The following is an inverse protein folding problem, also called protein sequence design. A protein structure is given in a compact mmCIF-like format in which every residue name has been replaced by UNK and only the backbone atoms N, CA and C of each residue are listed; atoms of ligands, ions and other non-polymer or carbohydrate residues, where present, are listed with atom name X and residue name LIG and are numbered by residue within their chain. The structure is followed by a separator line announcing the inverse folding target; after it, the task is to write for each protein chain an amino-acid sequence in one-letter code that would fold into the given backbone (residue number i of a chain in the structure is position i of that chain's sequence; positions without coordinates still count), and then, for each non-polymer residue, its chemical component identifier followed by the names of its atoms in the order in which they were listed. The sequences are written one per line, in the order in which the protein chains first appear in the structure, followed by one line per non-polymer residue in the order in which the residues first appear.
data_IF_399655175602
#
_entry.id   IF_399655175602
#
_cell.length_a   1.000
_cell.length_b   1.000
_cell.length_c   1.000
_cell.angle_alpha   90.00
_cell.angle_beta   90.00
_cell.angle_gamma   90.00
#
_symmetry.space_group_name_H-M   'P 1'
#
loop_
_entity.id
_entity.type
_entity.pdbx_description
1 polymer ?
#
# COMPACT_ATOMS: atom_id res chain seq x y z
N UNK A 1 9.95 -9.02 1.75
CA UNK A 1 8.83 -7.83 1.76
C UNK A 1 9.94 -6.78 0.73
N UNK A 2 10.53 -5.96 1.59
CA UNK A 2 11.15 -5.02 1.31
C UNK A 2 12.47 -5.30 0.22
N UNK A 3 12.91 -6.59 -0.16
CA UNK A 3 13.56 -7.59 -1.29
C UNK A 3 13.36 -7.60 -2.22
N UNK A 4 11.93 -8.71 -1.40
CA UNK A 4 11.41 -8.74 -2.93
C UNK A 4 10.42 -7.94 -3.67
N UNK A 5 10.13 -7.01 -3.33
CA UNK A 5 8.73 -6.23 -4.31
C UNK A 5 9.70 -5.23 -5.41
N UNK A 6 11.11 -4.97 -5.64
CA UNK A 6 12.18 -4.77 -6.36
C UNK A 6 12.45 -5.42 -7.14
N UNK A 7 12.60 -7.08 -6.78
CA UNK A 7 13.26 -7.66 -7.41
C UNK A 7 11.93 -8.05 -8.20
N UNK A 8 10.86 -8.56 -7.94
CA UNK A 8 9.75 -8.63 -8.34
C UNK A 8 9.16 -7.60 -10.07
N UNK A 9 9.41 -6.41 -9.45
CA UNK A 9 9.18 -5.13 -10.49
C UNK A 9 10.26 -5.37 -11.67
N UNK A 10 11.29 -5.48 -11.04
CA UNK A 10 12.41 -6.32 -11.91
C UNK A 10 12.01 -7.41 -13.06
N UNK A 11 11.74 -8.27 -12.00
CA UNK A 11 11.42 -9.84 -12.72
C UNK A 11 10.49 -9.69 -13.79
N UNK A 12 8.99 -9.13 -13.45
CA UNK A 12 7.84 -8.96 -13.68
C UNK A 12 7.80 -7.90 -15.78
N UNK A 13 9.02 -7.14 -15.35
CA UNK A 13 9.03 -6.43 -16.81
C UNK A 13 10.23 -7.53 -17.71
N UNK A 14 11.11 -8.29 -16.79
CA UNK A 14 11.74 -8.86 -17.99
C UNK A 14 11.44 -10.76 -18.59
N UNK A 15 10.44 -11.03 -17.52
CA UNK A 15 10.12 -12.58 -17.81
C UNK A 15 8.79 -12.68 -19.05
N UNK A 16 9.31 -13.14 -20.35
CA UNK A 16 8.18 -13.77 -21.33
C UNK A 16 6.90 -14.46 -20.33
N UNK A 17 5.80 -14.07 -20.42
CA UNK A 17 4.85 -14.79 -19.62
C UNK A 17 4.66 -15.89 -19.95
N UNK A 18 3.61 -16.68 -18.97
CA UNK A 18 3.84 -18.39 -19.16
C UNK A 18 2.42 -18.65 -20.71
N UNK A 19 3.22 -18.97 -21.92
CA UNK A 19 2.41 -19.49 -23.37
C UNK A 19 1.57 -17.94 -23.86
N UNK A 20 0.10 -18.39 -23.84
CA UNK A 20 -0.72 -17.59 -23.98
C UNK A 20 -1.41 -16.76 -22.91
N UNK A 21 -0.84 -16.81 -22.00
CA UNK A 21 -1.11 -16.10 -20.44
C UNK A 21 -0.02 -14.73 -20.19
N UNK A 22 -0.86 -13.33 -20.25
CA UNK A 22 -0.21 -12.33 -20.49
C UNK A 22 0.73 -12.15 -19.39
N UNK A 23 2.13 -11.70 -19.61
CA UNK A 23 3.11 -11.06 -18.39
C UNK A 23 3.22 -11.20 -16.80
N UNK A 24 2.03 -10.30 -16.92
CA UNK A 24 1.49 -9.44 -15.60
C UNK A 24 0.42 -10.71 -14.86
N UNK A 25 -0.26 -11.32 -15.65
CA UNK A 25 -1.55 -11.62 -15.29
C UNK A 25 -0.57 -13.26 -14.77
N UNK A 26 0.69 -14.01 -15.21
CA UNK A 26 1.26 -14.60 -14.79
C UNK A 26 1.84 -14.41 -13.37
N UNK A 27 2.61 -13.79 -13.16
CA UNK A 27 3.37 -13.38 -12.10
C UNK A 27 2.15 -13.01 -10.93
N UNK A 28 1.17 -12.72 -11.26
CA UNK A 28 -0.17 -12.04 -10.58
C UNK A 28 -0.88 -13.77 -10.32
N UNK A 29 -0.73 -14.61 -11.00
CA UNK A 29 -1.20 -16.11 -10.83
C UNK A 29 -0.22 -16.56 -9.85
N UNK A 30 1.13 -16.75 -10.12
CA UNK A 30 2.01 -17.38 -9.47
C UNK A 30 1.90 -16.47 -7.62
N UNK A 31 2.15 -15.35 -7.61
CA UNK A 31 1.75 -14.77 -6.03
C UNK A 31 0.60 -15.25 -5.34
N UNK A 32 -1.08 -15.19 -6.20
CA UNK A 32 -1.90 -15.59 -5.64
C UNK A 32 -1.68 -17.51 -5.17
N UNK A 33 -1.37 -17.90 -6.09
CA UNK A 33 -0.91 -19.17 -6.14
C UNK A 33 -0.04 -19.93 -4.37
N UNK A 34 1.31 -18.83 -4.35
CA UNK A 34 1.85 -18.56 -3.18
C UNK A 34 0.78 -17.85 -2.12
N UNK A 35 0.27 -16.97 -1.99
CA UNK A 35 -0.20 -16.98 -0.47
C UNK A 35 -2.16 -17.71 -0.32
N UNK A 36 -2.34 -18.43 -1.69
CA UNK A 36 -3.73 -19.68 -1.51
C UNK A 36 -2.76 -20.76 -0.88
N UNK A 37 -1.62 -21.24 -0.95
CA UNK A 37 -0.46 -21.99 -0.09
C UNK A 37 0.04 -22.01 1.12
N UNK A 38 0.11 -20.38 1.52
CA UNK A 38 1.09 -20.03 2.92
C UNK A 38 -0.15 -19.69 3.93
N UNK A 39 -0.53 -18.78 3.32
CA UNK A 39 -1.85 -18.02 4.93
C UNK A 39 -2.21 -19.11 5.38
N UNK A 40 -3.18 -20.36 4.94
CA UNK A 40 -3.72 -21.35 5.86
C UNK A 40 -2.57 -21.71 6.96
N UNK A 41 -1.43 -22.25 6.37
CA UNK A 41 -0.63 -22.56 7.36
C UNK A 41 -0.15 -21.93 8.80
N UNK A 42 -0.06 -20.21 8.37
CA UNK A 42 0.08 -19.00 8.96
C UNK A 42 -0.72 -19.30 10.65
N UNK A 43 -2.15 -19.51 10.05
CA UNK A 43 -3.33 -19.09 10.81
C UNK A 43 -3.95 -20.57 11.60
N UNK A 44 -3.35 -21.55 11.12
CA UNK A 44 -3.36 -22.82 11.92
C UNK A 44 -2.21 -23.35 12.71
N UNK A 45 -3.21 -23.99 13.94
CA UNK A 45 -1.93 -24.78 14.58
C UNK A 45 -0.97 -25.75 13.73
N UNK A 46 0.63 -25.23 14.21
CA UNK A 46 1.31 -26.20 13.98
C UNK A 46 1.05 -27.55 13.76
N UNK A 47 1.47 -28.26 13.03
CA UNK A 47 1.17 -29.68 12.69
C UNK A 47 2.03 -30.73 13.14
N UNK A 48 1.64 -31.05 14.19
CA UNK A 48 2.54 -32.13 15.24
C UNK A 48 2.95 -31.38 16.22
N UNK A 49 3.01 -30.21 16.20
CA UNK A 49 2.92 -29.34 17.55
C UNK A 49 1.78 -29.78 19.15
N UNK A 50 2.28 -29.93 20.26
CA UNK A 50 1.83 -30.50 21.42
C UNK A 50 2.51 -29.32 21.73
N UNK A 51 1.78 -29.33 23.58
CA UNK A 51 1.53 -28.05 24.46
C UNK A 51 3.39 -28.04 25.41
N UNK A 52 3.76 -29.32 25.08
CA UNK A 52 5.03 -29.34 25.56
C UNK A 52 6.34 -28.85 24.37
N UNK A 53 5.60 -28.35 23.03
CA UNK A 53 6.80 -27.88 21.85
C UNK A 53 7.65 -26.55 22.49
N UNK A 54 8.99 -26.76 22.66
CA UNK A 54 9.63 -25.10 22.42
C UNK A 54 9.34 -23.87 21.61
N UNK A 55 9.29 -23.02 21.84
CA UNK A 55 8.66 -21.71 21.01
C UNK A 55 9.64 -21.80 19.85
N UNK A 56 10.84 -22.16 19.73
CA UNK A 56 11.71 -21.82 18.70
C UNK A 56 11.62 -23.20 17.98
N UNK A 57 11.19 -24.43 17.47
CA UNK A 57 10.36 -24.73 16.95
C UNK A 57 9.61 -24.43 16.29
N UNK A 58 8.26 -23.86 16.78
CA UNK A 58 6.98 -22.88 16.06
C UNK A 58 7.66 -22.45 15.37
N UNK A 59 8.67 -21.20 15.68
CA UNK A 59 9.27 -20.38 14.83
C UNK A 59 10.01 -21.08 13.45
N UNK A 60 10.41 -22.37 13.45
CA UNK A 60 10.87 -22.53 12.32
C UNK A 60 10.22 -23.05 11.93
N UNK A 61 8.68 -23.62 12.03
CA UNK A 61 7.69 -24.04 11.19
C UNK A 61 7.25 -22.95 10.43
N UNK A 62 7.04 -21.74 10.79
CA UNK A 62 6.00 -21.01 10.39
C UNK A 62 7.01 -20.02 9.41
N UNK A 63 8.35 -19.76 9.70
CA UNK A 63 9.01 -19.04 8.87
C UNK A 63 9.21 -19.58 7.30
N UNK A 64 9.34 -20.63 6.94
CA UNK A 64 9.08 -20.51 5.54
C UNK A 64 7.76 -20.36 4.90
N UNK A 65 6.48 -20.39 5.45
CA UNK A 65 5.29 -19.97 5.21
C UNK A 65 4.92 -18.70 5.40
N UNK A 66 5.69 -18.07 5.87
CA UNK A 66 6.07 -16.73 5.97
C UNK A 66 6.78 -16.21 4.98
N UNK A 67 8.16 -16.79 4.58
CA UNK A 67 8.69 -16.32 3.39
C UNK A 67 7.92 -16.13 1.69
N UNK A 68 6.81 -17.58 2.02
CA UNK A 68 6.29 -17.58 0.91
C UNK A 68 4.82 -16.72 0.73
N UNK A 69 4.44 -16.63 1.93
CA UNK A 69 3.42 -15.27 1.99
C UNK A 69 4.16 -14.11 1.50
N UNK A 70 5.23 -13.54 2.11
CA UNK A 70 5.67 -12.37 1.76
C UNK A 70 6.00 -12.27 0.15
N UNK A 71 6.52 -13.40 -0.65
CA UNK A 71 6.86 -13.31 -1.95
C UNK A 71 5.51 -13.06 -2.78
N UNK A 72 4.48 -13.81 -2.40
CA UNK A 72 3.07 -14.15 -3.22
C UNK A 72 2.65 -13.01 -3.12
N UNK A 73 2.47 -11.82 -1.50
CA UNK A 73 1.39 -11.01 -1.77
C UNK A 73 2.63 -9.48 -2.16
N UNK A 74 4.17 -9.31 -2.31
CA UNK A 74 4.64 -8.67 -3.05
C UNK A 74 4.36 -8.83 -4.73
N UNK A 75 4.25 -9.94 -5.41
CA UNK A 75 3.88 -10.85 -6.50
C UNK A 75 2.53 -10.62 -7.27
N UNK A 76 1.79 -10.69 -6.51
CA UNK A 76 0.19 -10.26 -6.27
C UNK A 76 0.10 -8.77 -7.02
N UNK A 77 0.30 -7.73 -5.99
CA UNK A 77 0.25 -6.63 -5.31
C UNK A 77 1.14 -6.29 -6.97
N UNK A 78 2.44 -6.10 -7.27
CA UNK A 78 3.25 -5.17 -7.92
C UNK A 78 2.83 -5.57 -9.08
N UNK A 79 2.32 -7.06 -9.69
CA UNK A 79 1.71 -7.14 -10.76
C UNK A 79 0.25 -6.94 -11.17
N UNK A 80 -0.38 -6.28 -10.35
CA UNK A 80 -1.80 -5.77 -10.66
C UNK A 80 -1.77 -4.07 -10.84
N UNK A 81 -0.75 -3.73 -9.87
CA UNK A 81 -0.42 -1.93 -10.19
C UNK A 81 0.13 -2.08 -11.44
N UNK A 82 1.25 -2.52 -12.15
CA UNK A 82 1.86 -2.42 -12.94
C UNK A 82 1.19 -2.64 -14.23
N UNK A 83 -0.19 -3.31 -14.06
CA UNK A 83 -1.18 -3.72 -15.34
C UNK A 83 -2.19 -2.49 -15.29
N UNK A 84 -2.58 -1.68 -14.55
CA UNK A 84 -3.62 -0.92 -14.77
C UNK A 84 -2.77 0.04 -15.10
N UNK A 85 -1.97 0.87 -15.80
CA UNK A 85 -1.27 1.78 -17.32
C UNK A 85 -1.67 1.22 -18.57
N UNK A 86 -1.23 -0.27 -18.30
CA UNK A 86 -0.82 -1.16 -19.71
C UNK A 86 -2.89 -1.37 -20.13
N UNK A 87 -3.62 -1.29 -19.29
CA UNK A 87 -5.18 -1.68 -19.41
C UNK A 87 -5.79 -0.43 -20.04
N UNK A 88 -5.23 0.98 -20.04
CA UNK A 88 -5.90 2.01 -19.90
C UNK A 88 -4.93 3.09 -20.78
N UNK A 89 -5.38 3.76 -22.08
CA UNK A 89 -5.09 4.86 -22.89
C UNK A 89 -4.47 5.86 -22.27
N UNK A 90 -6.29 6.57 -21.57
CA UNK A 90 -6.27 7.90 -21.12
C UNK A 90 -5.90 7.92 -19.38
N UNK A 91 -5.18 9.00 -18.73
CA UNK A 91 -4.86 9.55 -17.67
C UNK A 91 -5.56 9.64 -16.86
N UNK A 92 -6.74 9.84 -17.81
CA UNK A 92 -7.88 9.97 -16.71
C UNK A 92 -8.57 8.53 -15.96
N UNK A 93 -8.83 7.81 -17.25
CA UNK A 93 -9.01 6.70 -16.60
C UNK A 93 -8.24 5.86 -16.17
N UNK A 94 -6.97 6.05 -16.01
CA UNK A 94 -6.04 5.38 -14.71
C UNK A 94 -6.30 5.58 -13.48
N UNK A 95 -6.44 7.33 -13.47
CA UNK A 95 -6.60 7.66 -12.24
C UNK A 95 -8.08 7.10 -11.30
N UNK A 96 -9.14 6.78 -11.89
CA UNK A 96 -10.41 6.65 -12.21
C UNK A 96 -10.26 5.43 -11.73
N UNK A 97 -9.27 4.09 -12.25
CA UNK A 97 -9.25 2.67 -12.00
C UNK A 97 -8.32 2.56 -10.48
N UNK A 98 -7.56 3.80 -10.27
CA UNK A 98 -6.77 3.47 -9.45
C UNK A 98 -7.92 4.02 -8.59
N UNK A 99 -8.55 4.91 -8.49
CA UNK A 99 -9.62 5.02 -7.01
C UNK A 99 -10.52 3.89 -7.18
N UNK A 100 -10.69 3.32 -7.98
CA UNK A 100 -12.17 1.95 -7.61
C UNK A 100 -11.12 1.14 -7.04
N UNK A 101 -10.18 0.58 -7.06
CA UNK A 101 -8.99 -0.18 -6.36
C UNK A 101 -8.42 0.31 -5.18
N UNK A 102 -8.34 1.22 -5.00
CA UNK A 102 -8.48 1.71 -3.58
C UNK A 102 -10.07 2.00 -2.60
N UNK A 103 -10.86 2.32 -3.20
CA UNK A 103 -11.95 1.97 -2.85
C UNK A 103 -12.67 0.13 -2.09
N UNK A 104 -12.58 -0.43 -3.21
CA UNK A 104 -12.29 -2.29 -3.24
C UNK A 104 -11.64 -2.44 -1.83
N UNK A 105 -10.18 -1.76 -1.90
CA UNK A 105 -9.50 -2.29 -0.39
C UNK A 105 -10.36 -1.66 0.49
N UNK A 106 -10.86 -0.37 0.57
CA UNK A 106 -11.20 0.17 2.09
C UNK A 106 -12.91 -1.45 2.28
N UNK A 107 -13.54 -1.20 1.11
CA UNK A 107 -14.29 -2.42 1.48
C UNK A 107 -13.93 -3.84 2.17
N UNK A 108 -12.87 -4.60 1.30
CA UNK A 108 -12.22 -5.81 1.77
C UNK A 108 -11.89 -5.77 3.22
N UNK A 109 -11.00 -4.82 3.25
CA UNK A 109 -10.87 -3.97 5.29
C UNK A 109 -12.02 -4.19 5.93
N UNK A 110 -13.24 -3.46 5.78
CA UNK A 110 -14.75 -3.29 6.26
C UNK A 110 -15.19 -4.82 6.44
N UNK A 111 -14.92 -5.80 5.24
CA UNK A 111 -15.71 -7.14 5.72
C UNK A 111 -14.97 -8.01 5.89
N UNK A 112 -13.37 -7.68 6.04
CA UNK A 112 -13.06 -8.49 7.42
C UNK A 112 -12.81 -8.15 8.77
N UNK A 113 -12.53 -7.11 9.10
CA UNK A 113 -13.44 -7.04 10.17
C UNK A 113 -14.48 -6.56 10.69
N UNK A 114 -15.69 -6.78 9.38
CA UNK A 114 -17.30 -7.39 9.91
C UNK A 114 -17.62 -8.65 9.72
N UNK A 115 -16.33 -9.34 9.56
CA UNK A 115 -16.49 -11.24 9.71
C UNK A 115 -16.28 -11.18 11.20
N UNK A 116 -14.57 -11.06 11.65
CA UNK A 116 -14.02 -10.85 12.95
C UNK A 116 -14.96 -10.68 14.03
N UNK A 117 -15.49 -9.36 13.98
CA UNK A 117 -16.58 -8.86 15.05
C UNK A 117 -18.18 -9.91 15.34
N UNK A 118 -18.26 -10.46 13.67
CA UNK A 118 -19.60 -11.49 13.69
C UNK A 118 -19.01 -12.78 14.48
N UNK A 119 -17.74 -13.09 14.62
CA UNK A 119 -17.58 -14.47 15.03
C UNK A 119 -17.12 -14.49 16.26
N UNK A 120 -16.60 -13.15 16.67
CA UNK A 120 -16.28 -12.74 18.09
C UNK A 120 -17.11 -12.50 18.84
N UNK A 121 -18.32 -11.95 18.13
CA UNK A 121 -19.64 -11.93 19.39
C UNK A 121 -20.54 -12.80 19.62
N UNK A 122 -20.95 -13.75 18.64
CA UNK A 122 -21.66 -14.84 18.66
C UNK A 122 -20.98 -16.32 19.34
N UNK A 123 -19.74 -15.53 20.24
CA UNK A 123 -19.08 -16.98 20.99
C UNK A 123 -18.90 -15.85 22.60
N UNK A 124 -19.88 -14.84 22.43
CA UNK A 124 -19.34 -14.59 24.05
C UNK A 124 -21.12 -14.80 25.02
N UNK A 125 -21.35 -15.74 24.02
CA UNK A 125 -22.92 -15.73 24.75
C UNK A 125 -22.88 -17.44 25.60
N UNK A 126 -21.51 -18.00 25.72
CA UNK A 126 -21.10 -18.88 26.08
C UNK A 126 -20.46 -18.65 27.73
N UNK A 127 -21.04 -18.79 28.64
CA UNK A 127 -20.99 -18.65 30.10
C UNK A 127 -19.53 -18.92 30.86
N UNK A 128 -18.69 -19.77 30.03
CA UNK A 128 -17.20 -20.70 30.38
C UNK A 128 -15.83 -19.96 30.37
N UNK A 129 -16.13 -18.75 29.16
CA UNK A 129 -15.11 -17.89 28.40
C UNK A 129 -14.54 -16.69 28.93
N UNK A 130 -13.14 -16.80 29.42
CA UNK A 130 -12.42 -15.85 29.60
C UNK A 130 -12.62 -14.92 28.52
N UNK A 131 -12.80 -13.12 28.81
CA UNK A 131 -12.75 -11.89 27.92
C UNK A 131 -11.48 -11.55 27.49
N UNK A 132 -10.50 -12.26 27.86
CA UNK A 132 -9.01 -11.92 27.37
C UNK A 132 -8.45 -13.25 25.93
N UNK A 133 -7.67 -12.63 25.13
CA UNK A 133 -7.51 -13.86 24.24
C UNK A 133 -6.56 -14.90 24.31
N UNK A 134 -7.27 -16.37 24.15
CA UNK A 134 -6.50 -17.46 24.27
C UNK A 134 -6.61 -18.50 23.64
N UNK A 135 -5.73 -19.77 23.70
CA UNK A 135 -5.36 -20.74 22.95
C UNK A 135 -6.84 -21.34 22.37
N UNK A 136 -8.14 -21.23 22.98
CA UNK A 136 -9.54 -21.11 22.53
C UNK A 136 -10.14 -20.78 21.16
N UNK A 137 -9.28 -19.19 21.01
CA UNK A 137 -9.70 -18.63 20.28
C UNK A 137 -9.09 -18.94 18.79
N UNK A 138 -8.15 -19.57 18.82
CA UNK A 138 -7.77 -20.05 17.74
C UNK A 138 -8.14 -20.41 16.67
N UNK A 139 -9.29 -21.67 16.85
CA UNK A 139 -10.59 -21.97 15.49
C UNK A 139 -11.14 -20.54 15.29
N UNK A 140 -10.99 -19.91 15.54
CA UNK A 140 -11.99 -18.47 15.33
C UNK A 140 -10.81 -17.99 13.68
N UNK A 141 -9.91 -17.51 14.46
CA UNK A 141 -8.53 -16.89 13.74
C UNK A 141 -8.70 -17.80 12.50
N UNK A 142 -8.35 -19.05 12.72
CA UNK A 142 -8.33 -20.32 11.57
C UNK A 142 -9.54 -20.03 10.36
N UNK A 143 -11.24 -20.16 10.67
CA UNK A 143 -12.03 -20.26 10.21
C UNK A 143 -11.64 -18.54 9.52
N UNK A 144 -12.06 -17.44 10.12
CA UNK A 144 -11.89 -16.40 9.53
C UNK A 144 -10.27 -16.35 8.25
N UNK A 145 -9.65 -16.81 8.74
CA UNK A 145 -8.55 -17.02 7.61
C UNK A 145 -9.11 -17.71 6.12
N UNK A 146 -9.64 -18.54 6.86
CA UNK A 146 -10.17 -19.43 5.33
C UNK A 146 -11.36 -19.01 4.87
N UNK A 147 -12.09 -18.05 5.32
CA UNK A 147 -13.13 -17.26 4.31
C UNK A 147 -12.65 -16.30 3.94
N UNK A 148 -11.73 -15.49 4.32
CA UNK A 148 -10.43 -14.44 3.74
C UNK A 148 -10.11 -15.11 2.26
N UNK A 149 -9.67 -15.95 2.36
CA UNK A 149 -8.44 -16.96 1.64
C UNK A 149 -9.12 -17.21 0.56
N UNK A 150 -10.89 -17.68 0.95
CA UNK A 150 -11.45 -18.54 0.16
C UNK A 150 -12.01 -16.88 -0.92
N UNK A 151 -12.65 -16.20 -0.38
CA UNK A 151 -12.78 -14.80 -1.20
C UNK A 151 -12.40 -14.64 -1.62
N UNK A 152 -10.85 -13.73 -1.20
CA UNK A 152 -9.84 -13.85 -2.21
C UNK A 152 -9.63 -14.96 -3.52
N UNK A 153 -9.17 -15.93 -3.20
CA UNK A 153 -9.37 -16.50 -4.51
C UNK A 153 -10.44 -16.54 -5.39
N UNK A 154 -11.85 -16.41 -4.81
CA UNK A 154 -13.12 -16.22 -5.91
C UNK A 154 -12.60 -14.79 -6.63
N UNK A 155 -12.25 -13.83 -6.02
CA UNK A 155 -12.02 -12.48 -6.79
C UNK A 155 -11.07 -12.70 -7.59
N UNK A 156 -9.92 -13.26 -7.27
CA UNK A 156 -8.72 -13.57 -7.98
C UNK A 156 -8.76 -14.45 -9.21
N UNK A 157 -9.86 -15.12 -9.27
CA UNK A 157 -10.20 -16.17 -10.28
C UNK A 157 -11.60 -15.54 -11.21
N UNK A 158 -12.42 -14.40 -10.44
CA UNK A 158 -12.85 -13.49 -11.77
C UNK A 158 -12.00 -12.61 -12.10
N UNK A 159 -10.63 -11.76 -11.66
CA UNK A 159 -10.22 -11.43 -12.38
C UNK A 159 -9.07 -12.08 -13.55
N UNK A 160 -8.90 -13.12 -13.23
CA UNK A 160 -8.15 -13.66 -14.14
C UNK A 160 -8.89 -14.29 -15.64
N UNK A 161 -10.03 -14.59 -14.95
CA UNK A 161 -10.97 -14.48 -16.03
C UNK A 161 -11.48 -13.79 -17.12
N UNK A 162 -11.86 -12.55 -16.51
CA UNK A 162 -13.06 -11.59 -16.59
C UNK A 162 -11.64 -10.25 -17.76
N UNK A 163 -11.01 -10.14 -17.26
CA UNK A 163 -9.31 -9.53 -18.19
C UNK A 163 -8.71 -9.75 -18.88
N UNK A 164 -9.19 -8.96 -20.10
CA UNK A 164 -8.07 -10.20 -21.21
C UNK A 164 -6.86 -9.23 -21.05
N UNK A 165 -5.84 -9.47 -20.96
CA UNK A 165 -4.70 -9.42 -21.50
C UNK A 165 -4.10 -9.82 -23.08
N UNK A 166 -3.58 -8.61 -23.50
CA UNK A 166 -3.30 -8.74 -25.15
C UNK A 166 -2.07 -9.78 -25.08
N UNK A 167 -1.95 -10.60 -25.76
CA UNK A 167 -0.83 -11.97 -26.06
C UNK A 167 0.43 -10.96 -26.70
N UNK A 168 1.50 -11.09 -25.82
CA UNK A 168 3.22 -10.69 -26.34
C UNK A 168 3.20 -11.69 -27.78
N UNK A 169 3.08 -11.10 -29.20
CA UNK A 169 4.01 -11.87 -29.73
C UNK A 169 4.47 -12.99 -29.63
N UNK A 170 4.63 -13.81 -29.86
CA UNK A 170 5.94 -15.06 -30.07
C UNK A 170 7.21 -14.23 -30.87
N UNK A 171 7.83 -14.23 -30.96
CA UNK A 171 9.35 -13.61 -32.03
C UNK A 171 10.02 -11.99 -31.66
N UNK A 172 9.24 -11.41 -30.85
CA UNK A 172 10.15 -10.08 -30.56
C UNK A 172 11.15 -10.53 -29.19
N UNK A 173 12.09 -10.54 -29.90
CA UNK A 173 12.96 -10.51 -29.17
C UNK A 173 12.94 -9.80 -27.43
N UNK A 174 12.97 -10.04 -26.33
CA UNK A 174 13.07 -9.89 -24.75
C UNK A 174 12.97 -8.07 -25.15
N UNK A 175 11.80 -7.37 -25.29
CA UNK A 175 13.09 -5.57 -25.97
C UNK A 175 13.64 -5.23 -24.89
N UNK A 176 14.43 -4.94 -25.69
CA UNK A 176 16.16 -4.26 -24.71
C UNK A 176 14.79 -2.87 -24.20
N UNK A 177 14.33 -3.07 -23.93
CA UNK A 177 13.08 -2.04 -23.18
C UNK A 177 13.64 -1.10 -21.72
N UNK A 178 14.92 -1.42 -22.00
CA UNK A 178 15.44 -0.48 -20.68
C UNK A 178 15.85 1.10 -21.19
N UNK A 179 15.47 1.22 -22.77
CA UNK A 179 15.34 2.71 -23.87
C UNK A 179 14.13 2.75 -24.52
N UNK A 180 12.36 2.26 -23.62
CA UNK A 180 11.94 2.89 -24.07
C UNK A 180 11.04 3.99 -23.08
N UNK A 181 10.33 5.18 -23.43
CA UNK A 181 9.97 6.07 -22.59
C UNK A 181 8.89 5.19 -21.74
N UNK A 182 8.58 5.90 -20.63
CA UNK A 182 7.45 5.86 -19.87
C UNK A 182 5.93 6.44 -20.31
N UNK A 183 6.42 7.28 -20.71
CA UNK A 183 5.31 8.54 -21.57
C UNK A 183 5.63 8.68 -22.92
N UNK A 184 4.84 7.66 -23.75
CA UNK A 184 4.84 8.74 -25.23
C UNK A 184 3.40 9.24 -25.57
N UNK A 185 4.25 10.43 -25.79
CA UNK A 185 3.38 11.36 -26.88
C UNK A 185 3.69 11.33 -27.68
N UNK A 186 2.53 12.00 -28.81
CA UNK A 186 3.03 12.16 -30.34
C UNK A 186 4.23 12.93 -31.13
N UNK A 187 4.85 12.64 -31.86
CA UNK A 187 5.83 13.52 -32.21
C UNK A 187 5.94 14.59 -32.87
N UNK A 188 6.25 15.73 -32.02
CA UNK A 188 5.92 17.24 -32.45
C UNK A 188 6.58 18.87 -31.61
N UNK A 189 7.59 17.73 -30.60
CA UNK A 189 8.26 18.59 -29.77
C UNK A 189 10.11 17.74 -29.59
N UNK A 190 11.18 18.72 -29.32
CA UNK A 190 12.43 18.70 -29.36
C UNK A 190 12.79 16.90 -28.28
N UNK A 191 13.60 16.77 -28.45
CA UNK A 191 14.13 15.22 -27.77
C UNK A 191 14.17 15.56 -26.25
N UNK A 192 13.23 15.47 -25.25
CA UNK A 192 13.23 15.34 -24.33
C UNK A 192 14.74 14.42 -23.50
N UNK A 193 14.82 14.59 -22.63
CA UNK A 193 15.34 13.38 -22.12
C UNK A 193 14.79 12.82 -21.58
N UNK A 194 15.20 11.06 -21.86
CA UNK A 194 14.12 10.19 -21.63
C UNK A 194 15.07 9.75 -19.87
N UNK A 195 14.30 9.81 -18.68
CA UNK A 195 15.01 9.35 -18.11
C UNK A 195 14.75 7.94 -17.57
N UNK A 196 15.91 6.96 -17.35
CA UNK A 196 16.47 5.48 -17.50
C UNK A 196 16.16 5.20 -15.76
N UNK A 197 15.52 4.17 -15.32
CA UNK A 197 15.23 4.34 -14.02
C UNK A 197 16.39 4.24 -13.13
N UNK A 198 17.44 4.13 -13.55
CA UNK A 198 18.22 4.44 -13.05
C UNK A 198 19.18 5.57 -12.35
N UNK A 199 18.57 6.31 -13.57
CA UNK A 199 18.45 8.03 -13.38
C UNK A 199 17.57 8.52 -11.79
N UNK A 200 16.64 7.65 -11.83
CA UNK A 200 16.10 7.72 -10.54
C UNK A 200 16.17 8.01 -9.20
N UNK A 201 17.35 7.32 -8.99
CA UNK A 201 18.04 7.06 -7.88
C UNK A 201 19.37 7.93 -7.40
N UNK A 202 19.73 8.82 -8.34
CA UNK A 202 20.30 9.84 -8.75
C UNK A 202 19.51 11.30 -8.06
N UNK A 203 18.29 11.53 -8.16
CA UNK A 203 17.59 12.61 -8.24
C UNK A 203 16.99 12.41 -6.91
N UNK A 204 17.23 14.38 -6.05
CA UNK A 204 17.14 14.24 -4.56
C UNK A 204 15.56 14.29 -4.46
N UNK A 205 14.95 14.33 -5.51
CA UNK A 205 13.18 14.35 -5.39
C UNK A 205 12.72 13.23 -4.82
N UNK A 206 13.19 12.00 -5.58
CA UNK A 206 13.03 10.89 -5.07
C UNK A 206 12.96 10.26 -3.70
N UNK A 207 13.99 10.66 -3.09
CA UNK A 207 14.39 10.46 -1.27
C UNK A 207 13.54 11.09 -0.84
N UNK A 208 12.79 12.05 -0.85
CA UNK A 208 12.06 13.85 -0.25
C UNK A 208 11.12 12.95 -0.37
N UNK A 209 10.63 12.53 -1.40
CA UNK A 209 9.03 11.66 -1.32
C UNK A 209 8.96 9.76 -0.93
N UNK A 210 10.32 9.51 -0.94
CA UNK A 210 10.59 8.36 -0.29
C UNK A 210 10.14 8.54 1.21
N UNK A 211 10.77 9.15 1.96
CA UNK A 211 10.89 9.71 3.18
C UNK A 211 9.75 9.86 3.71
N UNK A 212 8.57 10.72 3.31
CA UNK A 212 7.70 11.04 2.97
C UNK A 212 6.13 9.86 3.15
N UNK A 213 6.93 8.92 2.15
CA UNK A 213 6.24 8.08 2.34
C UNK A 213 6.36 6.75 3.42
N UNK A 214 7.27 6.94 3.88
CA UNK A 214 7.79 5.35 4.25
C UNK A 214 7.32 6.08 5.87
N UNK A 215 7.80 7.29 6.03
CA UNK A 215 7.06 7.54 7.59
C UNK A 215 5.39 7.66 7.65
N UNK A 216 5.00 7.94 6.66
CA UNK A 216 3.51 7.78 6.71
C UNK A 216 3.63 5.88 6.87
N UNK A 217 3.60 5.57 5.87
CA UNK A 217 3.47 3.61 6.09
C UNK A 217 4.40 3.54 7.83
N UNK A 218 5.22 3.79 8.28
CA UNK A 218 5.45 3.25 9.50
C UNK A 218 4.46 3.38 10.65
N UNK A 219 4.00 5.09 10.76
CA UNK A 219 2.82 5.25 11.43
C UNK A 219 1.88 4.85 10.92
N UNK A 220 1.53 4.48 10.30
CA UNK A 220 -0.12 3.46 9.90
C UNK A 220 0.51 2.17 10.37
N UNK A 221 1.57 1.54 9.89
CA UNK A 221 1.51 0.27 10.55
C UNK A 221 1.94 -0.20 11.49
N UNK A 222 2.48 0.94 12.80
CA UNK A 222 2.76 0.36 14.03
C UNK A 222 1.31 1.08 15.00
N UNK A 223 0.14 1.66 14.46
CA UNK A 223 -0.82 2.13 14.51
C UNK A 223 -2.14 0.78 14.70
N UNK A 224 -1.50 0.12 13.35
CA UNK A 224 -2.24 -1.28 13.24
C UNK A 224 -1.90 -2.31 13.87
N UNK A 225 -0.51 -2.55 14.23
CA UNK A 225 0.03 -3.28 14.73
C UNK A 225 -0.21 -3.48 16.35
N UNK A 226 -0.17 -2.41 16.58
CA UNK A 226 -0.37 -1.80 18.13
C UNK A 226 -1.73 -1.84 19.07
N UNK A 227 -2.58 -1.39 17.92
CA UNK A 227 -4.06 -1.15 18.83
C UNK A 227 -4.39 -2.39 19.52
N UNK A 228 -4.48 -3.53 18.64
CA UNK A 228 -4.98 -4.84 19.29
C UNK A 228 -4.46 -5.15 20.80
N UNK A 229 -3.35 -4.94 20.68
CA UNK A 229 -2.21 -5.05 22.31
C UNK A 229 -2.75 -4.07 22.88
N UNK A 230 -2.50 -2.44 22.14
CA UNK A 230 -3.47 -1.68 23.36
C UNK A 230 -4.49 -1.75 23.80
N UNK A 231 -5.83 -2.48 22.97
CA UNK A 231 -6.95 -2.44 23.80
C UNK A 231 -7.09 -3.79 24.89
N UNK A 232 -6.44 -4.64 24.98
CA UNK A 232 -6.40 -6.04 25.61
C UNK A 232 -5.70 -6.20 26.31
N UNK A 233 -4.13 -5.34 26.51
CA UNK A 233 -3.10 -5.47 27.15
C UNK A 233 -3.10 -4.26 28.37
N UNK A 234 -3.15 -2.79 27.67
CA UNK A 234 -3.48 -1.50 28.51
C UNK A 234 -4.79 -1.04 28.78
N UNK A 235 -5.58 -1.02 28.19
CA UNK A 235 -7.40 -1.06 28.57
C UNK A 235 -7.95 -2.21 28.94
N UNK A 236 -7.39 -3.89 28.55
CA UNK A 236 -8.18 -4.50 29.60
C UNK A 236 -9.55 -4.87 28.73
N UNK A 237 -9.55 -4.15 27.91
CA UNK A 237 -10.98 -4.52 27.13
C UNK A 237 -11.48 -6.03 26.82
N UNK A 238 -12.61 -6.14 26.73
CA UNK A 238 -12.76 -7.34 25.74
C UNK A 238 -12.39 -7.79 24.51
N UNK A 239 -12.17 -8.90 24.02
CA UNK A 239 -11.72 -9.17 22.91
C UNK A 239 -12.32 -9.08 21.34
N UNK A 240 -14.06 -8.59 21.94
CA UNK A 240 -14.94 -8.21 20.89
C UNK A 240 -14.15 -6.65 20.15
N UNK A 241 -13.23 -5.74 20.97
CA UNK A 241 -13.13 -4.46 20.71
C UNK A 241 -11.99 -4.26 19.58
N UNK A 242 -11.19 -5.53 19.50
CA UNK A 242 -9.72 -5.70 18.54
C UNK A 242 -10.57 -5.36 16.98
N UNK A 243 -12.00 -5.80 16.97
CA UNK A 243 -12.64 -6.02 15.74
C UNK A 243 -13.56 -4.55 15.67
N UNK A 244 -14.41 -4.57 16.67
CA UNK A 244 -14.90 -3.27 16.55
C UNK A 244 -14.25 -1.70 16.57
N UNK A 245 -13.73 -1.13 16.92
CA UNK A 245 -12.83 -0.26 16.49
C UNK A 245 -11.82 -0.14 15.31
N UNK A 246 -11.39 -1.09 14.71
CA UNK A 246 -11.17 -0.95 13.22
C UNK A 246 -12.04 -0.72 12.30
N UNK A 247 -13.24 -1.69 12.50
CA UNK A 247 -14.15 -1.55 11.96
C UNK A 247 -15.00 -0.19 12.07
N UNK A 248 -15.25 0.41 13.23
CA UNK A 248 -15.99 1.89 13.31
C UNK A 248 -15.07 2.92 12.21
N UNK A 249 -13.42 2.48 12.73
CA UNK A 249 -12.93 4.07 11.75
C UNK A 249 -12.75 3.18 10.56
N UNK A 250 -13.04 2.53 10.09
CA UNK A 250 -13.02 2.33 8.32
C UNK A 250 -14.11 2.94 7.79
N UNK A 251 -15.61 2.49 8.61
CA UNK A 251 -16.42 2.90 8.15
C UNK A 251 -17.02 4.53 8.34
N UNK A 252 -16.30 4.79 8.92
CA UNK A 252 -16.34 6.69 9.60
C UNK A 252 -15.64 7.14 8.30
N UNK A 253 -14.01 6.32 8.15
CA UNK A 253 -13.35 6.67 7.17
C UNK A 253 -14.01 6.43 5.37
N UNK A 254 -14.68 5.87 5.22
CA UNK A 254 -15.60 5.63 3.92
C UNK A 254 -16.69 6.12 4.07
N UNK A 255 -17.42 6.41 4.78
CA UNK A 255 -18.19 7.64 4.61
C UNK A 255 -18.22 8.95 4.65
N UNK A 256 -17.11 9.18 5.37
CA UNK A 256 -16.71 10.72 5.55
C UNK A 256 -16.25 10.85 3.41
N UNK A 257 -15.58 9.96 2.93
CA UNK A 257 -14.88 9.74 1.91
C UNK A 257 -16.02 10.54 0.75
N UNK A 258 -17.35 9.61 0.69
CA UNK A 258 -18.13 10.44 0.39
C UNK A 258 -19.11 11.58 0.11
N UNK A 259 -18.74 11.98 1.64
CA UNK A 259 -19.20 13.50 1.66
C UNK A 259 -17.85 14.47 1.39
N UNK A 260 -16.93 14.19 1.21
CA UNK A 260 -15.58 14.55 0.46
C UNK A 260 -15.96 15.60 -0.78
N UNK A 261 -16.45 15.01 -1.65
CA UNK A 261 -17.02 15.08 -2.67
C UNK A 261 -18.02 16.76 -2.98
N UNK A 262 -19.05 16.66 -2.41
CA UNK A 262 -19.78 17.53 -2.29
C UNK A 262 -19.34 18.92 -1.16
N UNK A 263 -18.88 18.48 -0.17
CA UNK A 263 -18.39 19.33 0.40
C UNK A 263 -17.03 20.10 -0.23
N UNK A 264 -16.69 19.67 -0.97
CA UNK A 264 -15.44 20.02 -1.71
C UNK A 264 -15.70 21.16 -2.33
N UNK A 265 -17.18 20.16 -3.30
CA UNK A 265 -17.80 21.50 -4.61
C UNK A 265 -18.48 22.28 -3.99
N UNK A 266 -18.74 22.70 -2.59
CA UNK A 266 -19.54 23.40 -1.98
C UNK A 266 -18.50 24.54 -1.17
N UNK A 267 -17.33 23.92 -0.71
CA UNK A 267 -16.53 25.46 -0.32
C UNK A 267 -15.14 25.95 -1.12
N UNK A 268 -14.90 24.53 -2.58
CA UNK A 268 -13.46 25.38 -3.18
C UNK A 268 -14.03 26.35 -3.85
N UNK A 269 -15.21 26.97 -4.09
CA UNK A 269 -15.56 28.63 -4.74
C UNK A 269 -15.08 29.62 -3.58
N UNK A 270 -14.37 29.38 -2.48
CA UNK A 270 -14.87 30.43 -1.41
C UNK A 270 -13.47 30.50 -0.54
N UNK A 271 -12.50 29.32 -0.45
CA UNK A 271 -11.57 29.13 0.24
C UNK A 271 -10.37 28.13 -0.10
N UNK A 272 -9.26 27.95 0.24
CA UNK A 272 -8.21 27.55 0.10
C UNK A 272 -8.90 25.81 0.38
N UNK A 273 -8.52 25.22 -0.56
CA UNK A 273 -9.03 23.59 -0.21
C UNK A 273 -8.37 22.97 0.88
N UNK A 274 -7.40 23.28 0.51
CA UNK A 274 -5.94 22.69 2.06
C UNK A 274 -6.90 23.06 3.33
N UNK A 275 -7.70 24.31 3.77
CA UNK A 275 -7.83 24.46 4.93
C UNK A 275 -9.34 23.35 5.46
N UNK A 276 -9.83 23.06 4.39
CA UNK A 276 -11.49 22.32 4.28
C UNK A 276 -10.92 20.32 4.35
N UNK A 277 -9.78 20.50 4.19
CA UNK A 277 -8.80 18.97 3.92
C UNK A 277 -8.49 18.88 5.34
N UNK A 278 -7.63 19.76 5.81
CA UNK A 278 -7.27 20.08 7.07
C UNK A 278 -8.06 19.95 8.21
N UNK A 279 -9.44 20.51 8.15
CA UNK A 279 -10.10 21.00 9.12
C UNK A 279 -11.47 19.80 9.26
N UNK A 280 -11.79 18.77 8.24
CA UNK A 280 -12.21 17.02 8.02
C UNK A 280 -11.30 16.56 8.33
N UNK A 281 -9.74 16.30 8.21
CA UNK A 281 -9.15 15.21 8.46
C UNK A 281 -9.34 15.47 10.67
N UNK A 282 -8.92 16.79 11.20
CA UNK A 282 -9.07 16.96 11.90
C UNK A 282 -10.76 16.79 12.97
N UNK A 283 -11.84 16.68 12.12
CA UNK A 283 -12.94 16.17 12.52
C UNK A 283 -12.99 15.06 12.90
N UNK A 284 -12.60 13.88 11.35
CA UNK A 284 -12.72 12.65 11.68
C UNK A 284 -11.45 11.71 13.11
N UNK A 285 -10.38 12.41 12.80
CA UNK A 285 -9.80 12.31 14.11
C UNK A 285 -10.29 12.81 15.68
N UNK A 286 -10.81 13.68 15.61
CA UNK A 286 -11.56 13.60 16.79
C UNK A 286 -12.44 13.20 17.26
N UNK A 287 -13.66 12.65 16.23
CA UNK A 287 -14.78 11.86 16.34
C UNK A 287 -13.86 10.53 16.57
N UNK A 288 -13.10 9.87 15.90
CA UNK A 288 -12.44 8.53 16.18
C UNK A 288 -11.82 8.66 17.69
N UNK A 289 -11.23 9.50 18.24
CA UNK A 289 -10.74 9.75 19.24
C UNK A 289 -11.66 9.81 20.90
N UNK A 290 -12.89 10.72 20.06
CA UNK A 290 -14.31 10.98 21.01
C UNK A 290 -14.71 9.43 21.36
N UNK A 291 -14.89 8.21 20.51
CA UNK A 291 -14.78 7.03 20.05
C UNK A 291 -14.51 6.43 21.31
N UNK A 292 -13.47 6.42 21.11
CA UNK A 292 -12.35 5.80 21.76
C UNK A 292 -12.54 6.31 23.57
N UNK A 293 -12.62 7.54 23.74
CA UNK A 293 -12.81 7.89 25.23
C UNK A 293 -14.31 8.08 25.43
N UNK A 294 -15.09 7.51 25.22
CA UNK A 294 -16.23 6.91 25.44
C UNK A 294 -16.29 5.54 25.88
N UNK A 295 -15.47 4.61 24.68
CA UNK A 295 -15.32 3.12 25.33
C UNK A 295 -14.93 3.25 26.31
N UNK A 296 -13.50 3.81 26.98
CA UNK A 296 -12.71 4.13 28.16
C UNK A 296 -13.57 4.25 29.42
N UNK A 297 -14.80 4.88 29.04
CA UNK A 297 -15.40 5.75 30.69
C UNK A 297 -16.66 4.78 30.67
N UNK A 298 -16.65 3.90 29.52
CA UNK A 298 -17.99 2.79 29.30
C UNK A 298 -17.14 1.23 30.20
N UNK A 299 -16.34 1.07 30.13
CA UNK A 299 -15.27 0.42 30.85
C UNK A 299 -14.01 0.46 31.58
N UNK A 300 -14.03 0.93 32.51
CA UNK A 300 -13.27 1.65 33.36
C UNK A 300 -12.51 0.12 33.69
N UNK A 301 -10.78 0.37 33.92
CA UNK A 301 -9.98 -0.61 34.02
C UNK A 301 -9.92 -0.53 35.74
N UNK A 302 -9.97 -1.89 35.86
CA UNK A 302 -10.14 -2.60 37.66
C UNK A 302 -8.73 -2.08 38.07
N UNK A 303 -8.75 -1.13 38.80
CA UNK A 303 -7.00 -0.75 39.19
C UNK A 303 -6.25 -1.75 40.03
N UNK A 304 -6.86 -3.00 39.75
CA UNK A 304 -5.47 -4.26 40.87
C UNK A 304 -5.37 -4.92 39.44
N UNK A 305 -5.72 -5.38 38.10
CA UNK A 305 -5.15 -5.95 37.37
C UNK A 305 -3.93 -5.56 36.22
N UNK A 306 -4.26 -4.13 35.96
CA UNK A 306 -3.43 -3.24 34.96
C UNK A 306 -2.12 -3.67 35.18
N UNK A 307 -1.21 -3.77 34.40
CA UNK A 307 -0.09 -3.80 34.62
C UNK A 307 0.82 -2.69 34.18
N UNK A 308 1.40 -1.75 35.62
CA UNK A 308 1.76 -0.29 36.14
C UNK A 308 2.92 -0.38 34.16
N UNK A 309 3.44 -1.39 34.38
CA UNK A 309 4.98 -1.19 33.34
C UNK A 309 4.40 -1.20 32.07
N UNK A 310 4.07 -1.85 31.67
CA UNK A 310 3.04 -2.46 30.23
C UNK A 310 2.77 -0.69 29.42
N UNK A 311 1.60 -0.04 30.77
CA UNK A 311 1.46 1.23 29.69
C UNK A 311 2.73 2.12 30.00
N UNK A 312 3.44 2.23 30.38
CA UNK A 312 4.84 3.15 29.91
C UNK A 312 5.47 2.62 28.98
N UNK A 313 5.85 1.66 28.77
CA UNK A 313 6.12 1.06 28.02
C UNK A 313 5.30 1.56 26.33
N UNK A 314 4.18 1.12 26.28
CA UNK A 314 3.01 1.48 24.94
C UNK A 314 3.10 3.15 24.97
N UNK A 315 3.15 3.64 26.25
CA UNK A 315 3.03 5.32 26.02
C UNK A 315 3.99 5.47 25.35
N UNK A 316 5.36 5.41 25.88
CA UNK A 316 6.52 5.75 25.38
C UNK A 316 6.77 5.43 23.82
N UNK A 317 6.68 4.30 23.24
CA UNK A 317 6.92 3.30 22.36
C UNK A 317 5.71 4.11 21.08
N UNK A 318 4.56 4.14 21.77
CA UNK A 318 3.55 4.79 20.85
C UNK A 318 4.13 6.50 20.73
N UNK A 319 3.85 7.13 21.51
CA UNK A 319 4.32 8.38 21.64
C UNK A 319 5.77 8.83 20.97
N UNK A 320 7.22 8.08 21.28
CA UNK A 320 8.13 9.02 20.76
C UNK A 320 8.60 8.11 19.55
N UNK A 321 7.94 6.81 19.25
CA UNK A 321 7.94 6.45 17.67
C UNK A 321 6.93 7.22 16.58
N UNK A 322 5.94 7.42 17.11
CA UNK A 322 5.20 8.22 16.16
C UNK A 322 5.40 9.85 16.11
N UNK A 323 5.52 10.21 16.96
CA UNK A 323 6.24 11.87 17.51
C UNK A 323 7.50 11.92 16.54
N UNK A 324 8.37 11.11 16.63
CA UNK A 324 9.56 11.42 15.78
C UNK A 324 9.44 11.20 14.57
N UNK A 325 8.73 10.28 14.28
CA UNK A 325 8.08 9.95 12.77
C UNK A 325 7.34 10.93 11.97
N UNK A 326 6.44 11.72 12.96
CA UNK A 326 6.07 13.04 12.79
C UNK A 326 6.80 14.74 12.54
N UNK A 327 8.09 14.28 13.34
CA UNK A 327 8.44 15.34 13.08
C UNK A 327 9.46 15.29 11.87
N UNK A 328 9.97 14.07 11.84
CA UNK A 328 10.74 13.86 10.23
C UNK A 328 9.39 14.35 9.39
N UNK A 329 8.34 13.29 9.28
CA UNK A 329 7.69 14.52 8.09
C UNK A 329 6.89 15.50 7.99
N UNK A 330 7.25 16.12 8.81
CA UNK A 330 7.20 17.78 9.20
C UNK A 330 8.31 18.00 8.53
N UNK A 331 9.69 17.72 8.99
CA UNK A 331 10.71 18.51 8.62
C UNK A 331 10.93 17.97 6.57
N UNK A 332 10.39 16.65 6.47
CA UNK A 332 10.41 16.59 4.66
C UNK A 332 9.64 17.27 4.16
N UNK A 333 8.26 18.00 4.74
CA UNK A 333 7.53 18.32 3.96
C UNK A 333 7.86 20.14 4.28
N UNK A 334 8.40 20.62 5.35
CA UNK A 334 9.06 21.87 5.03
C UNK A 334 10.37 22.28 4.06
N UNK A 335 11.16 21.21 4.33
CA UNK A 335 12.24 20.89 3.03
C UNK A 335 11.57 20.93 1.48
N UNK A 336 10.55 20.09 1.30
CA UNK A 336 9.61 19.94 0.11
C UNK A 336 9.13 22.11 -0.64
N UNK A 337 8.77 22.64 0.82
CA UNK A 337 8.37 23.88 0.75
C UNK A 337 9.43 24.87 0.48
N UNK A 338 10.74 24.82 1.05
CA UNK A 338 11.97 25.78 0.88
C UNK A 338 12.97 24.88 -0.19
N UNK A 339 12.49 23.53 -0.59
CA UNK A 339 13.07 23.15 -2.23
C UNK A 339 12.62 22.39 -2.96
N UNK A 340 11.62 23.02 -3.93
CA UNK A 340 10.33 22.44 -4.30
C UNK A 340 10.89 21.44 -5.50
N UNK A 341 10.11 20.25 -5.27
CA UNK A 341 10.77 19.57 -6.62
C UNK A 341 10.75 19.74 -7.85
N UNK A 342 11.78 19.45 -8.13
CA UNK A 342 12.36 20.04 -9.41
C UNK A 342 12.72 18.82 -10.01
N UNK A 343 12.36 18.22 -11.82
CA UNK A 343 13.18 17.28 -11.64
C UNK A 343 14.35 17.65 -12.79
N UNK A 344 15.53 16.91 -12.27
CA UNK A 344 16.56 17.31 -13.20
C UNK A 344 16.71 16.77 -14.67
N UNK A 345 16.49 17.19 -15.43
CA UNK A 345 16.25 15.97 -16.82
C UNK A 345 18.14 16.21 -17.05
N UNK A 346 18.54 15.14 -16.92
CA UNK A 346 20.29 14.56 -17.67
C UNK A 346 19.85 13.95 -19.37
N UNK A 347 20.05 15.07 -19.79
CA UNK A 347 20.49 14.68 -21.32
C UNK A 347 21.72 13.50 -21.61
N UNK A 348 21.29 12.43 -21.64
CA UNK A 348 22.02 11.10 -21.87
C UNK A 348 22.49 12.18 -23.70
N UNK A 349 23.55 12.31 -23.83
CA UNK A 349 24.14 12.93 -25.45
C UNK A 349 24.36 11.69 -25.93
N UNK A 350 23.38 11.38 -26.79
CA UNK A 350 23.55 10.71 -28.21
C UNK A 350 24.53 10.88 -28.98
N UNK A 351 25.64 11.30 -28.68
CA UNK A 351 27.14 11.89 -29.66
C UNK A 351 27.69 10.11 -30.00
N UNK A 352 27.11 9.47 -31.01
CA UNK A 352 27.70 8.67 -31.56
C UNK A 352 27.32 7.70 -32.84
N UNK A 353 26.03 8.41 -33.29
CA UNK A 353 25.89 7.81 -34.92
C UNK A 353 25.39 8.93 -35.79
N UNK A 354 25.76 10.33 -35.96
CA UNK A 354 25.64 11.15 -37.33
C UNK A 354 27.41 11.69 -37.42
N UNK A 355 27.85 9.90 -38.63
CA UNK A 355 29.12 10.33 -39.26
C UNK A 355 28.33 9.42 -40.40
N UNK A 356 27.63 9.43 -41.35
CA UNK A 356 27.86 9.32 -42.76
C UNK A 356 26.95 10.28 -43.45
N UNK A 357 27.51 10.82 -44.09
CA UNK A 357 27.20 11.94 -44.44
C UNK A 357 26.14 12.10 -45.76
N UNK A 358 25.68 13.03 -46.36
CA UNK A 358 25.50 13.99 -47.71
C UNK A 358 25.35 15.21 -47.50
N UNK A 359 26.73 15.94 -48.26
CA UNK A 359 26.70 17.68 -48.66
C UNK A 359 25.88 17.34 -49.72
N UNK A 360 24.79 18.03 -49.42
CA UNK A 360 24.29 19.66 -50.19
C UNK A 360 24.42 21.03 -49.52
N UNK A 361 24.70 21.79 -50.77
CA UNK A 361 24.81 23.03 -50.07
C UNK A 361 23.83 23.82 -50.25
N UNK A 362 23.46 25.12 -49.45
CA UNK A 362 22.78 25.95 -49.65
C UNK A 362 22.90 27.14 -48.98
N UNK A 363 23.44 27.92 -49.12
CA UNK A 363 23.76 29.37 -48.51
C UNK A 363 22.44 30.13 -48.18
N UNK A 364 22.33 30.75 -47.15
CA UNK A 364 21.77 31.82 -47.12
C UNK A 364 21.98 32.83 -45.78
N UNK A 365 21.88 33.58 -45.54
CA UNK A 365 22.32 34.67 -44.52
C UNK A 365 21.78 34.84 -43.32
N UNK A 366 22.57 35.25 -42.02
CA UNK A 366 22.35 35.58 -40.94
C UNK A 366 20.99 36.55 -40.92
N UNK A 367 20.47 36.60 -39.20
CA UNK A 367 20.60 37.69 -38.27
C UNK A 367 19.62 37.32 -36.91
N UNK A 368 20.39 37.78 -35.72
CA UNK A 368 19.74 38.34 -34.49
C UNK A 368 18.88 37.36 -33.76
N UNK A 369 19.86 37.83 -32.25
CA UNK A 369 19.05 37.57 -30.80
C UNK A 369 18.85 36.61 -30.06
N UNK A 370 19.31 36.48 -29.31
CA UNK A 370 18.75 35.49 -27.75
C UNK A 370 18.22 36.98 -26.72
N UNK A 371 17.63 36.45 -25.49
CA UNK A 371 17.72 35.09 -25.00
C UNK A 371 15.95 35.28 -24.29
N UNK A 372 15.44 34.10 -23.35
CA UNK A 372 14.69 34.09 -22.28
C UNK A 372 13.57 33.95 -22.66
N UNK A 373 12.43 32.24 -21.85
CA UNK A 373 11.84 32.20 -21.67
C UNK A 373 11.76 31.73 -20.33
N UNK A 374 11.39 31.90 -19.55
CA UNK A 374 10.99 30.84 -17.72
C UNK A 374 9.93 30.58 -18.37
N UNK A 375 9.18 29.37 -17.82
CA UNK A 375 7.98 28.96 -17.80
C UNK A 375 7.79 28.42 -16.31
N UNK A 376 6.97 28.75 -16.01
CA UNK A 376 6.21 28.51 -14.63
C UNK A 376 5.13 26.76 -14.69
#
# INVERSE_FOLDING_TARGET
DGLCTPLLGYETDRSAGCGRYGRRKSWHLAGTTCVLLSFPFIFNPCLGCKDNTPQWAAFIYYLPFIIIFQFGWAATQISHLSLIPELVTSDHEKVELTAFRYAFTVMANITVYGLAWLLLNFQVDQPDRTEHLGVQDVPMFRNLSLIVVGLGALFSLIFHLGTKEKPYPPGSLPQLEENTPLVQKEPTTPPRPLLIWKDWLLEPAFYQVAVLYMSTRLIVNLSQTYIAMYLTNSLLLPKRYIATIPLVMYISGFLSSFLMKPVNKWIGRNHSSAFVYGAMSFTDKMANGLAVMVIQNLHPCPTELCCPACVSFYHWVMVLVTGGVAIAAIASLCCIMVWPIRIHYHAVCLRGLSGAGTSYGATESAEGASPSSAVN
#
